data_IF_545712346381
#
_entry.id   IF_545712346381
#
_cell.length_a   1.000
_cell.length_b   1.000
_cell.length_c   1.000
_cell.angle_alpha   90.00
_cell.angle_beta   90.00
_cell.angle_gamma   90.00
#
_symmetry.space_group_name_H-M   'P 1'
#
loop_
_entity.id
_entity.type
_entity.pdbx_description
1 polymer ?
#
# COMPACT_ATOMS: atom_id res chain seq x y z
N UNK A 1 9.25 7.32 23.23
CA UNK A 1 8.44 7.66 22.23
C UNK A 1 9.02 6.47 21.13
N UNK A 2 8.58 5.65 19.88
CA UNK A 2 8.89 5.37 18.90
C UNK A 2 8.71 6.13 17.62
N UNK A 3 9.92 6.18 17.79
CA UNK A 3 10.19 7.79 16.15
C UNK A 3 9.78 6.92 15.31
N UNK A 4 10.45 5.64 14.60
CA UNK A 4 10.57 5.33 13.37
C UNK A 4 8.57 5.15 12.67
N UNK A 5 8.04 5.27 13.21
CA UNK A 5 6.50 4.80 13.06
C UNK A 5 6.43 6.18 12.73
N UNK A 6 6.34 7.33 13.36
CA UNK A 6 5.88 8.95 13.30
C UNK A 6 6.81 9.54 11.95
N UNK A 7 7.82 9.15 11.93
CA UNK A 7 8.44 9.89 10.98
C UNK A 7 8.69 8.82 9.80
N UNK A 8 7.96 7.54 9.51
CA UNK A 8 7.21 6.82 8.39
C UNK A 8 6.33 7.68 7.95
N UNK A 9 5.00 8.20 8.86
CA UNK A 9 3.93 8.72 8.34
C UNK A 9 4.60 10.21 7.63
N UNK A 10 5.28 11.02 8.17
CA UNK A 10 5.56 11.94 7.99
C UNK A 10 6.50 12.08 6.31
N UNK A 11 7.50 11.12 6.52
CA UNK A 11 8.19 10.75 4.99
C UNK A 11 7.09 10.70 3.75
N UNK A 12 5.84 9.52 4.59
CA UNK A 12 4.82 9.42 3.03
C UNK A 12 4.23 10.57 3.08
N UNK A 13 4.00 11.23 3.81
CA UNK A 13 3.33 12.67 3.50
C UNK A 13 3.90 13.90 2.82
N UNK A 14 4.84 13.87 3.51
CA UNK A 14 6.00 15.16 3.23
C UNK A 14 6.79 15.29 1.66
N UNK A 15 7.56 13.14 1.76
CA UNK A 15 8.54 12.91 1.14
C UNK A 15 9.86 12.47 1.73
N UNK A 16 10.71 11.32 1.17
CA UNK A 16 11.36 11.01 1.91
C UNK A 16 12.92 12.29 1.46
N UNK A 17 13.08 13.03 0.79
CA UNK A 17 13.78 13.87 0.48
C UNK A 17 13.61 15.11 1.14
N UNK A 18 12.21 15.71 0.53
CA UNK A 18 12.07 16.82 1.07
C UNK A 18 11.52 16.96 3.02
N UNK A 19 11.23 16.04 3.55
CA UNK A 19 11.29 16.22 4.57
C UNK A 19 13.01 15.72 5.33
N UNK A 20 13.19 16.54 6.29
CA UNK A 20 14.27 16.76 7.14
C UNK A 20 14.61 16.14 8.20
N UNK A 21 15.85 15.66 8.76
CA UNK A 21 15.61 15.10 9.84
C UNK A 21 15.49 16.50 11.21
N UNK A 22 15.67 17.39 10.45
CA UNK A 22 15.49 18.66 11.30
C UNK A 22 14.08 19.28 11.79
N UNK A 23 13.50 18.88 10.54
CA UNK A 23 12.05 18.96 10.62
C UNK A 23 11.37 17.80 11.59
N UNK A 24 11.88 16.78 11.69
CA UNK A 24 11.68 15.58 12.48
C UNK A 24 11.91 15.35 13.79
N UNK A 25 13.30 15.99 13.87
CA UNK A 25 13.41 16.36 15.74
C UNK A 25 12.10 17.61 15.75
N UNK A 26 12.06 18.25 15.18
CA UNK A 26 10.77 19.72 15.66
C UNK A 26 9.79 19.05 15.86
N UNK A 27 9.20 18.58 14.74
CA UNK A 27 7.67 18.02 14.90
C UNK A 27 7.87 16.56 15.80
N UNK A 28 8.98 16.29 16.55
CA UNK A 28 8.42 15.20 17.45
C UNK A 28 8.77 15.58 18.97
N UNK A 29 9.16 17.12 19.25
CA UNK A 29 9.56 17.90 20.05
C UNK A 29 10.96 17.29 21.15
N UNK A 30 11.92 16.40 20.00
CA UNK A 30 12.85 16.43 20.19
C UNK A 30 14.27 17.25 20.21
N UNK A 31 15.62 16.89 20.78
CA UNK A 31 16.59 17.74 19.67
C UNK A 31 17.10 17.01 19.10
N UNK A 32 17.59 17.77 17.78
CA UNK A 32 18.61 17.09 16.47
C UNK A 32 19.50 16.08 17.46
N UNK A 33 20.35 16.22 18.61
CA UNK A 33 21.63 15.65 19.35
C UNK A 33 20.86 13.54 19.53
N UNK A 34 19.77 14.08 20.45
CA UNK A 34 18.76 12.82 20.30
C UNK A 34 18.08 11.72 19.32
N UNK A 35 17.70 12.78 18.86
CA UNK A 35 17.85 12.01 16.84
C UNK A 35 18.88 11.16 16.36
N UNK A 36 19.80 12.49 16.16
CA UNK A 36 20.99 11.81 15.78
C UNK A 36 21.87 10.43 16.68
N UNK A 37 21.81 10.58 18.00
CA UNK A 37 22.20 9.72 18.53
C UNK A 37 21.24 7.85 18.50
N UNK A 38 19.90 8.08 18.05
CA UNK A 38 19.53 6.98 17.67
C UNK A 38 19.71 6.64 15.88
N UNK A 39 19.65 7.31 14.72
CA UNK A 39 19.91 7.21 13.74
C UNK A 39 20.97 8.15 13.22
N UNK A 40 22.18 7.46 13.02
CA UNK A 40 23.18 8.16 13.30
C UNK A 40 22.99 8.48 11.49
N UNK A 41 22.49 8.67 10.50
CA UNK A 41 22.06 9.37 9.56
C UNK A 41 20.57 9.34 9.23
N UNK A 42 19.87 10.38 8.16
CA UNK A 42 18.43 10.04 7.52
C UNK A 42 18.52 8.53 6.80
N UNK A 43 19.54 8.12 5.87
CA UNK A 43 19.72 7.01 5.29
C UNK A 43 19.20 5.71 6.41
N UNK A 44 19.80 5.73 7.74
CA UNK A 44 19.50 4.52 8.72
C UNK A 44 18.19 4.90 8.91
N UNK A 45 17.42 5.92 9.65
CA UNK A 45 16.50 5.93 9.75
C UNK A 45 15.23 5.58 8.52
N UNK A 46 15.49 5.90 7.49
CA UNK A 46 14.49 5.94 6.03
C UNK A 46 14.33 4.06 6.15
N UNK A 47 15.92 3.14 6.08
CA UNK A 47 15.62 2.27 6.07
C UNK A 47 15.31 1.61 7.51
N UNK A 48 14.73 1.65 8.26
CA UNK A 48 14.94 1.07 9.57
C UNK A 48 12.48 1.73 9.44
N UNK A 49 12.52 3.15 8.68
CA UNK A 49 10.73 3.03 8.26
C UNK A 49 10.26 2.22 7.15
N UNK A 50 11.01 1.58 6.33
CA UNK A 50 10.99 0.80 5.58
C UNK A 50 10.94 -0.71 5.91
N UNK A 51 11.41 -1.04 6.92
CA UNK A 51 12.03 -2.74 7.90
C UNK A 51 9.73 -2.21 8.86
N UNK A 52 9.90 -1.41 9.46
CA UNK A 52 8.66 -0.97 10.04
C UNK A 52 7.06 -0.83 9.15
N UNK A 53 7.49 -0.65 7.48
CA UNK A 53 6.19 -0.61 6.18
C UNK A 53 6.19 -2.23 6.28
N UNK A 54 7.36 -2.59 5.39
CA UNK A 54 6.91 -4.21 5.41
C UNK A 54 6.75 -5.27 6.55
N UNK A 55 6.93 -5.00 8.16
CA UNK A 55 6.78 -5.44 9.36
C UNK A 55 4.73 -5.50 8.81
N UNK A 56 4.10 -4.06 8.98
CA UNK A 56 3.06 -3.99 9.04
C UNK A 56 2.37 -4.47 7.95
N UNK A 57 2.78 -4.31 7.07
CA UNK A 57 2.08 -5.04 6.00
C UNK A 57 1.80 -6.76 6.40
N UNK A 58 2.79 -7.38 6.37
CA UNK A 58 2.53 -9.01 6.70
C UNK A 58 1.49 -8.86 7.72
N UNK A 59 1.93 -8.36 9.30
CA UNK A 59 0.80 -8.13 9.99
C UNK A 59 -0.40 -7.93 9.86
N UNK A 60 -0.90 -6.52 9.26
CA UNK A 60 -2.76 -6.33 8.49
C UNK A 60 -2.51 -7.47 7.61
N UNK A 61 -1.74 -7.75 6.43
CA UNK A 61 -2.76 -9.04 5.83
C UNK A 61 -3.26 -10.38 6.61
N UNK A 62 -2.08 -10.74 6.99
CA UNK A 62 -2.84 -12.10 8.13
C UNK A 62 -4.07 -11.83 8.81
N UNK A 63 -4.29 -10.33 9.96
CA UNK A 63 -5.30 -9.89 10.36
C UNK A 63 -6.22 -9.53 9.81
N UNK A 64 -6.41 -9.24 8.65
CA UNK A 64 -7.61 -8.84 7.72
C UNK A 64 -8.15 -10.38 7.13
N UNK A 65 -6.87 -11.26 6.62
CA UNK A 65 -7.61 -12.58 6.33
C UNK A 65 -8.08 -13.46 7.29
N UNK A 66 -7.95 -13.18 8.74
CA UNK A 66 -8.63 -13.94 9.84
C UNK A 66 -10.07 -13.64 9.79
N UNK A 67 -10.37 -12.57 9.19
CA UNK A 67 -11.87 -11.67 9.41
C UNK A 67 -12.60 -13.08 8.82
N UNK A 68 -14.01 -13.43 8.92
CA UNK A 68 -14.22 -14.69 8.37
C UNK A 68 -16.02 -14.33 8.14
N UNK A 69 -16.25 -13.08 8.72
CA UNK A 69 -17.64 -12.72 8.33
C UNK A 69 -17.89 -11.51 7.22
N UNK A 70 -16.63 -11.26 6.16
CA UNK A 70 -16.62 -10.59 5.32
C UNK A 70 -15.99 -11.90 4.17
N UNK A 71 -16.61 -11.59 2.79
CA UNK A 71 -15.65 -11.88 1.03
C UNK A 71 -14.57 -11.42 1.10
N UNK A 72 -13.58 -12.01 0.98
CA UNK A 72 -12.24 -12.04 0.51
C UNK A 72 -11.91 -10.90 0.06
N UNK A 73 -13.01 -10.34 -1.66
CA UNK A 73 -12.48 -8.85 -2.10
C UNK A 73 -13.50 -8.01 -1.15
N UNK A 74 -14.19 -7.86 0.19
CA UNK A 74 -14.72 -6.81 0.52
C UNK A 74 -13.21 -6.44 1.84
N UNK A 75 -12.69 -7.55 2.59
CA UNK A 75 -11.24 -7.32 3.24
C UNK A 75 -10.11 -6.54 2.28
N UNK A 76 -9.81 -6.79 1.08
CA UNK A 76 -8.82 -6.61 0.57
C UNK A 76 -8.94 -4.95 0.22
N UNK A 77 -10.54 -4.53 -0.24
CA UNK A 77 -10.94 -3.31 -0.22
C UNK A 77 -10.87 -2.24 1.08
N UNK A 78 -11.42 -3.41 2.29
CA UNK A 78 -11.28 -2.06 3.52
C UNK A 78 -10.01 -1.88 3.81
N UNK A 79 -8.84 -3.23 4.14
CA UNK A 79 -7.66 -3.18 3.75
C UNK A 79 -6.49 -1.92 3.06
N UNK A 80 -7.18 -1.38 2.05
CA UNK A 80 -6.69 -0.62 1.04
C UNK A 80 -6.95 0.90 1.99
N UNK A 81 -8.41 0.84 1.92
CA UNK A 81 -9.23 2.03 3.34
C UNK A 81 -8.43 2.30 4.21
N UNK A 82 -7.98 1.41 5.04
CA UNK A 82 -7.27 1.81 6.26
C UNK A 82 -5.86 2.28 5.87
N UNK A 83 -5.08 1.74 4.93
CA UNK A 83 -3.99 2.73 4.18
C UNK A 83 -3.76 4.01 3.88
N UNK A 84 -4.70 4.00 3.59
CA UNK A 84 -5.75 5.41 2.75
C UNK A 84 -5.13 6.52 4.06
N UNK A 85 -5.81 6.07 5.33
CA UNK A 85 -6.34 6.78 6.24
C UNK A 85 -5.04 6.77 7.36
N UNK A 86 -4.19 5.73 7.13
CA UNK A 86 -2.95 5.94 7.99
C UNK A 86 -1.81 6.51 7.38
N UNK A 87 -1.67 6.36 5.97
CA UNK A 87 -0.53 7.21 5.44
C UNK A 87 -0.54 8.48 4.76
N UNK A 88 -2.39 8.66 4.69
CA UNK A 88 -2.61 10.06 4.40
C UNK A 88 -2.14 10.74 3.13
N UNK A 89 -1.39 9.84 1.93
CA UNK A 89 -0.80 10.29 0.67
C UNK A 89 -1.66 11.17 0.60
N UNK A 90 -1.18 12.32 -0.43
CA UNK A 90 -1.73 12.60 -1.39
C UNK A 90 -1.08 12.95 -2.72
N UNK A 91 -0.11 11.79 -3.22
CA UNK A 91 0.50 11.69 -4.69
C UNK A 91 1.50 10.54 -4.04
N UNK A 92 1.94 9.98 -5.50
CA UNK A 92 3.01 9.15 -5.60
C UNK A 92 4.20 9.79 -5.04
N UNK A 93 4.49 10.98 -4.82
CA UNK A 93 6.02 11.30 -4.89
C UNK A 93 6.88 10.69 -3.75
N UNK A 94 6.33 10.84 -2.84
CA UNK A 94 7.13 10.39 -1.66
C UNK A 94 8.09 8.77 -2.24
N UNK A 95 7.00 8.18 -3.03
CA UNK A 95 7.33 6.75 -3.65
C UNK A 95 8.88 6.89 -4.66
N UNK A 96 8.65 8.05 -5.34
CA UNK A 96 9.15 8.59 -6.15
C UNK A 96 10.77 9.05 -5.41
N UNK A 97 10.47 9.95 -4.35
CA UNK A 97 11.80 10.43 -4.12
C UNK A 97 12.67 9.37 -3.53
N UNK A 98 11.75 8.48 -2.50
CA UNK A 98 12.58 7.43 -2.40
C UNK A 98 13.32 6.74 -3.56
N UNK A 99 12.59 6.35 -4.51
CA UNK A 99 13.60 5.51 -5.37
C UNK A 99 14.60 6.25 -6.36
N UNK A 100 14.50 8.01 -6.07
CA UNK A 100 15.87 8.80 -6.94
C UNK A 100 16.98 9.15 -5.96
N UNK A 101 16.73 9.05 -4.58
CA UNK A 101 17.35 9.52 -3.87
C UNK A 101 17.95 8.51 -2.40
N UNK A 102 17.39 7.47 -2.70
CA UNK A 102 17.08 6.28 -2.39
C UNK A 102 17.37 5.01 -2.36
N UNK A 103 18.03 4.60 -3.66
CA UNK A 103 18.20 3.67 -4.36
C UNK A 103 18.29 2.52 -3.88
N UNK A 104 19.46 2.16 -3.06
CA UNK A 104 19.25 1.20 -2.69
C UNK A 104 18.50 0.58 -1.98
N UNK A 105 17.99 0.97 -0.72
CA UNK A 105 16.77 0.97 0.18
C UNK A 105 15.94 0.67 -0.71
N UNK A 106 15.11 1.37 -2.18
CA UNK A 106 14.39 1.55 -2.87
C UNK A 106 14.37 -0.48 -3.38
N UNK A 107 15.17 -0.35 -4.05
CA UNK A 107 15.75 -2.11 -4.44
C UNK A 107 15.16 -3.50 -3.60
N UNK A 108 16.44 -2.41 -2.26
CA UNK A 108 15.79 -3.84 -1.30
C UNK A 108 14.29 -3.93 -0.48
N UNK A 109 13.27 -3.00 -0.67
CA UNK A 109 11.86 -2.70 -0.59
C UNK A 109 11.22 -3.33 -1.62
N UNK A 110 11.39 -3.05 -2.88
CA UNK A 110 10.72 -3.49 -4.19
C UNK A 110 10.78 -4.89 -4.20
N UNK A 111 11.86 -5.74 -3.66
CA UNK A 111 12.21 -7.37 -3.51
C UNK A 111 11.88 -7.84 -2.33
N UNK A 112 11.58 -7.16 -1.42
CA UNK A 112 10.63 -7.64 -0.12
C UNK A 112 9.42 -7.52 -0.32
N UNK A 113 9.08 -6.45 -0.71
CA UNK A 113 7.23 -6.15 -1.19
C UNK A 113 6.38 -7.11 -2.22
N UNK A 114 7.38 -7.96 -3.54
CA UNK A 114 7.68 -8.38 -3.92
C UNK A 114 7.29 -9.78 -3.69
N UNK A 115 8.20 -9.98 -2.45
CA UNK A 115 7.70 -11.94 -2.36
C UNK A 115 6.37 -11.11 -1.31
N UNK A 116 6.31 -10.64 -0.48
CA UNK A 116 5.10 -10.18 0.34
C UNK A 116 3.75 -10.31 -0.58
N UNK A 117 3.86 -9.76 -1.65
CA UNK A 117 2.66 -9.37 -2.85
C UNK A 117 2.30 -11.32 -2.99
N UNK A 118 3.68 -11.65 -3.27
CA UNK A 118 3.56 -13.21 -4.21
C UNK A 118 2.69 -13.94 -2.84
N UNK A 119 2.81 -13.77 -1.96
CA UNK A 119 1.95 -14.69 -0.41
C UNK A 119 0.79 -13.90 -0.58
N UNK A 120 0.44 -13.04 -0.51
CA UNK A 120 -0.67 -12.00 -0.18
C UNK A 120 -1.29 -12.77 -1.32
N UNK A 121 -1.51 -12.79 -2.65
CA UNK A 121 -2.00 -13.50 -4.23
C UNK A 121 -2.55 -15.08 -3.70
N UNK A 122 -1.48 -15.45 -3.38
CA UNK A 122 -1.79 -17.20 -2.89
C UNK A 122 -2.21 -17.20 -1.92
N UNK A 123 -2.90 -16.07 -0.86
CA UNK A 123 -4.05 -15.91 0.22
C UNK A 123 -5.21 -15.69 -0.42
N UNK A 124 -5.51 -14.95 -1.26
CA UNK A 124 -6.24 -14.66 -1.85
C UNK A 124 -6.82 -15.49 -3.08
N UNK A 125 -6.52 -15.99 -3.57
CA UNK A 125 -6.92 -16.85 -4.36
C UNK A 125 -7.53 -18.19 -3.89
N UNK A 126 -6.78 -18.55 -2.56
CA UNK A 126 -6.80 -19.61 -1.70
C UNK A 126 -8.53 -19.60 -1.71
N UNK A 127 -8.65 -18.25 -0.75
CA UNK A 127 -9.76 -17.55 -0.51
C UNK A 127 -11.09 -17.61 -1.12
N UNK A 128 -10.76 -17.12 -1.95
CA UNK A 128 -11.45 -16.60 -3.01
C UNK A 128 -12.31 -18.04 -3.84
N UNK A 129 -11.09 -19.28 -3.82
CA UNK A 129 -11.98 -20.14 -3.98
C UNK A 129 -12.89 -21.00 -3.29
N UNK A 130 -12.35 -20.82 -1.88
CA UNK A 130 -13.12 -21.41 -0.80
C UNK A 130 -14.55 -20.93 -0.66
N UNK A 131 -14.85 -19.56 -0.95
CA UNK A 131 -15.55 -19.15 -0.92
C UNK A 131 -16.59 -19.02 -2.28
N UNK A 132 -15.82 -19.65 -3.53
CA UNK A 132 -16.65 -19.67 -4.95
C UNK A 132 -16.98 -18.68 -5.53
N UNK A 133 -16.15 -17.71 -5.39
CA UNK A 133 -15.91 -16.13 -5.83
C UNK A 133 -14.95 -15.86 -7.16
N UNK A 134 -13.88 -16.89 -7.15
CA UNK A 134 -13.05 -16.85 -8.19
C UNK A 134 -12.86 -17.73 -9.24
N UNK A 135 -12.31 -17.48 -10.67
CA UNK A 135 -12.15 -18.39 -11.37
C UNK A 135 -11.25 -19.51 -11.54
N UNK A 136 -11.30 -20.58 -12.21
CA UNK A 136 -10.46 -21.45 -11.78
C UNK A 136 -9.29 -22.05 -13.27
N UNK A 137 -9.62 -21.20 -13.96
CA UNK A 137 -8.70 -21.20 -15.33
C UNK A 137 -8.07 -20.22 -15.55
N UNK A 138 -7.32 -19.52 -14.38
CA UNK A 138 -6.41 -18.53 -13.90
C UNK A 138 -5.05 -18.94 -13.76
N UNK A 139 -4.60 -18.44 -15.25
CA UNK A 139 -2.95 -18.78 -14.76
C UNK A 139 -2.15 -17.85 -13.23
N UNK A 140 -1.80 -18.36 -11.93
CA UNK A 140 -2.02 -17.60 -11.11
C UNK A 140 -0.41 -17.37 -11.48
N UNK A 141 0.58 -17.98 -11.96
CA UNK A 141 2.41 -17.38 -11.93
C UNK A 141 2.01 -16.71 -12.87
N UNK A 142 1.46 -16.73 -13.74
CA UNK A 142 1.47 -15.12 -14.50
C UNK A 142 0.60 -13.75 -14.14
N UNK A 143 -0.17 -14.12 -13.18
CA UNK A 143 -0.89 -13.29 -12.60
C UNK A 143 -0.30 -12.63 -11.50
N UNK A 144 0.61 -13.22 -10.60
CA UNK A 144 1.10 -12.53 -9.61
C UNK A 144 2.64 -11.80 -10.26
N UNK A 145 2.77 -12.14 -11.31
CA UNK A 145 3.96 -11.49 -12.23
C UNK A 145 3.25 -10.10 -12.47
N UNK A 146 2.22 -10.01 -13.23
CA UNK A 146 1.43 -9.03 -13.30
C UNK A 146 0.86 -8.14 -12.73
N UNK A 147 0.41 -8.50 -11.23
CA UNK A 147 0.17 -7.90 -10.58
C UNK A 147 1.17 -7.00 -9.51
N UNK A 148 2.79 -7.89 -9.70
CA UNK A 148 3.83 -6.87 -9.36
C UNK A 148 4.47 -5.83 -10.23
N UNK A 149 4.40 -6.37 -11.44
CA UNK A 149 4.61 -5.39 -12.58
C UNK A 149 3.89 -3.84 -12.16
N UNK A 150 2.54 -4.01 -12.56
CA UNK A 150 1.57 -3.27 -12.29
C UNK A 150 1.64 -2.18 -10.93
N UNK A 151 1.83 -2.57 -9.72
CA UNK A 151 2.05 -1.87 -8.78
C UNK A 151 3.15 -1.51 -8.61
N UNK A 152 4.14 -2.15 -9.45
CA UNK A 152 5.60 -1.01 -9.73
C UNK A 152 5.00 0.33 -10.73
N UNK A 153 4.32 0.35 -11.15
CA UNK A 153 3.96 1.37 -11.95
C UNK A 153 3.10 2.46 -11.18
N UNK A 154 2.87 2.29 -9.64
CA UNK A 154 2.50 3.41 -9.12
C UNK A 154 3.38 4.13 -8.11
N UNK A 155 5.10 3.69 -8.34
CA UNK A 155 5.83 4.71 -8.06
C UNK A 155 6.67 5.58 -9.25
N UNK A 156 5.77 5.69 -10.12
CA UNK A 156 5.86 6.55 -11.46
C UNK A 156 5.13 7.83 -11.27
N UNK A 157 5.93 8.42 -11.31
CA UNK A 157 5.09 9.97 -11.62
C UNK A 157 4.77 10.25 -13.11
N UNK A 158 5.43 9.47 -13.88
CA UNK A 158 5.13 9.80 -15.48
C UNK A 158 4.16 8.71 -15.89
N UNK A 159 3.82 8.01 -15.50
CA UNK A 159 2.87 6.70 -15.60
C UNK A 159 1.27 7.25 -15.46
N UNK A 160 0.79 7.97 -14.74
CA UNK A 160 -0.24 8.53 -14.63
C UNK A 160 -0.35 10.17 -14.21
N UNK A 161 -0.76 11.19 -14.66
CA UNK A 161 -0.34 12.35 -14.34
C UNK A 161 -1.95 12.51 -13.29
N UNK A 162 -1.32 12.92 -12.34
CA UNK A 162 -2.07 13.24 -11.09
C UNK A 162 -3.69 14.32 -11.36
N UNK A 163 -3.50 15.16 -12.21
CA UNK A 163 -4.86 15.61 -12.63
C UNK A 163 -5.73 15.20 -13.30
N UNK A 164 -5.36 14.13 -13.82
CA UNK A 164 -6.31 13.26 -14.84
C UNK A 164 -6.69 11.69 -13.70
N UNK A 165 -5.26 11.37 -13.13
CA UNK A 165 -5.31 10.65 -12.54
C UNK A 165 -5.29 10.44 -10.74
N UNK A 166 -6.57 11.11 -9.93
CA UNK A 166 -5.58 11.45 -8.79
C UNK A 166 -5.49 10.01 -8.31
N UNK A 167 -4.57 9.98 -7.29
CA UNK A 167 -3.75 8.85 -6.61
C UNK A 167 -4.63 7.87 -5.95
N UNK A 168 -5.18 8.14 -5.18
CA UNK A 168 -6.14 7.02 -4.46
C UNK A 168 -7.30 6.29 -5.77
N UNK A 169 -7.81 7.36 -6.18
CA UNK A 169 -9.04 6.90 -7.51
C UNK A 169 -8.25 5.94 -8.73
N UNK A 170 -6.67 6.17 -8.47
CA UNK A 170 -5.87 4.96 -9.66
C UNK A 170 -5.81 3.94 -8.95
N UNK A 171 -5.67 3.75 -7.48
CA UNK A 171 -5.17 2.85 -7.14
C UNK A 171 -6.43 1.96 -6.79
N UNK A 172 -7.78 2.63 -6.71
CA UNK A 172 -8.46 2.02 -6.46
C UNK A 172 -9.07 1.13 -7.69
N UNK A 173 -8.89 2.11 -8.83
CA UNK A 173 -9.49 1.69 -10.13
C UNK A 173 -8.20 0.41 -10.31
N UNK A 174 -7.16 0.29 -10.00
CA UNK A 174 -6.43 -0.71 -10.69
C UNK A 174 -6.72 -1.90 -9.75
N UNK A 175 -7.22 -1.49 -8.62
CA UNK A 175 -7.96 -3.20 -7.78
C UNK A 175 -9.30 -3.47 -8.48
N UNK A 176 -9.76 -2.60 -8.94
CA UNK A 176 -11.27 -2.83 -9.33
C UNK A 176 -11.06 -3.82 -10.84
N UNK A 177 -9.48 -3.88 -11.74
CA UNK A 177 -9.46 -4.27 -12.59
C UNK A 177 -8.89 -5.76 -12.34
N UNK A 178 -7.64 -5.89 -11.54
CA UNK A 178 -7.41 -7.12 -10.28
C UNK A 178 -8.38 -7.78 -10.01
N UNK A 179 -9.24 -7.52 -9.41
CA UNK A 179 -10.57 -8.20 -9.27
C UNK A 179 -11.74 -8.96 -10.61
N UNK A 180 -11.46 -7.63 -11.32
CA UNK A 180 -12.62 -8.09 -12.83
C UNK A 180 -11.87 -9.20 -13.65
N UNK A 181 -10.47 -9.39 -13.46
CA UNK A 181 -9.59 -10.40 -14.19
C UNK A 181 -10.06 -12.05 -14.19
N UNK A 182 -10.02 -12.20 -12.09
CA UNK A 182 -9.94 -13.00 -11.70
C UNK A 182 -11.22 -13.71 -10.96
N UNK A 183 -12.41 -13.03 -10.81
CA UNK A 183 -13.42 -13.22 -10.42
C UNK A 183 -14.63 -13.95 -11.39
N UNK A 184 -15.66 -14.88 -11.16
CA UNK A 184 -16.93 -15.19 -11.50
C UNK A 184 -17.91 -14.50 -11.58
N UNK A 185 -19.16 -15.16 -12.51
CA UNK A 185 -20.56 -14.71 -12.02
C UNK A 185 -20.81 -14.05 -11.00
N UNK A 186 -20.50 -15.20 -9.73
CA UNK A 186 -21.21 -14.72 -8.11
C UNK A 186 -20.08 -13.65 -7.79
N UNK A 187 -18.76 -13.95 -8.14
CA UNK A 187 -17.85 -12.70 -7.44
C UNK A 187 -17.54 -11.70 -8.12
N UNK A 188 -18.33 -11.24 -9.38
CA UNK A 188 -18.81 -10.06 -9.87
C UNK A 188 -19.82 -9.01 -9.29
N UNK A 189 -20.69 -9.94 -8.76
CA UNK A 189 -21.86 -9.56 -8.05
C UNK A 189 -21.60 -9.30 -6.91
N UNK A 190 -20.13 -10.16 -6.11
CA UNK A 190 -20.25 -9.15 -5.00
C UNK A 190 -19.09 -7.53 -4.76
N UNK A 191 -17.98 -8.26 -6.12
CA UNK A 191 -17.46 -6.93 -6.38
C UNK A 191 -18.37 -5.65 -6.63
N UNK A 192 -19.55 -5.75 -7.31
CA UNK A 192 -20.35 -4.50 -7.38
C UNK A 192 -20.40 -4.36 -6.33
N UNK A 193 -21.10 -5.48 -5.13
CA UNK A 193 -21.69 -4.41 -3.87
C UNK A 193 -20.82 -4.09 -3.09
N UNK A 194 -19.55 -4.85 -3.06
CA UNK A 194 -18.22 -3.64 -2.25
C UNK A 194 -17.78 -2.39 -2.97
N UNK A 195 -17.70 -2.28 -3.97
CA UNK A 195 -17.74 -0.78 -4.83
C UNK A 195 -18.71 -0.04 -4.52
N UNK A 196 -20.24 -0.83 -4.62
CA UNK A 196 -21.36 0.75 -4.27
C UNK A 196 -21.07 1.00 -2.73
N UNK A 197 -20.77 0.09 -1.85
CA UNK A 197 -20.43 0.56 -0.50
C UNK A 197 -19.03 1.41 -0.09
N UNK A 198 -18.16 0.94 -1.00
CA UNK A 198 -17.46 1.94 -1.01
C UNK A 198 -17.63 3.69 -1.56
N UNK A 199 -18.08 3.76 -2.63
CA UNK A 199 -18.24 4.97 -3.24
C UNK A 199 -19.65 5.70 -2.17
N UNK A 200 -20.49 4.63 -1.64
CA UNK A 200 -21.19 5.80 -0.84
C UNK A 200 -21.24 6.00 0.15
N UNK A 201 -19.72 5.32 1.02
CA UNK A 201 -18.80 5.98 1.55
C UNK A 201 -18.07 7.23 1.57
N UNK A 202 -17.38 7.38 0.13
CA UNK A 202 -17.30 8.48 -0.57
C UNK A 202 -17.57 9.79 -0.51
N UNK A 203 -18.79 9.40 -1.35
CA UNK A 203 -19.73 10.91 -1.07
C UNK A 203 -19.62 11.84 0.31
N UNK A 204 -20.01 10.36 1.15
CA UNK A 204 -20.29 11.27 2.59
C UNK A 204 -19.08 11.59 2.95
N UNK A 205 -18.03 11.78 3.12
CA UNK A 205 -16.62 12.22 3.00
C UNK A 205 -16.32 13.76 2.31
N UNK A 206 -16.62 14.31 1.21
CA UNK A 206 -16.81 14.88 0.48
C UNK A 206 -17.55 15.96 0.70
N UNK A 207 -19.11 15.68 1.01
CA UNK A 207 -20.23 16.89 1.75
C UNK A 207 -20.29 17.28 2.80
#
# INVERSE_FOLDING_TARGET
MDIVPRAFEYFMQYGFKTFTMDDLAHNLGISKKTLYEQFASKQVLVDACLDYALEMSCCRTETFFSKEDKSVIEIVFLEQKEVEHLFNMKSARPLWELKRYFPDTYKRMDKEFAQADALFIDMLFERGWKEGLFRKDINIKFYKQFYTQVQRLRSFEEAFDERDFPFWETIYTMMEYFFRIIVNEKGMKELERVLSMINDQWSMIND
#
